data_IF_700756950455
#
_entry.id   IF_700756950455
#
_cell.length_a   1.000
_cell.length_b   1.000
_cell.length_c   1.000
_cell.angle_alpha   90.00
_cell.angle_beta   90.00
_cell.angle_gamma   90.00
#
_symmetry.space_group_name_H-M   'P 1'
#
loop_
_entity.id
_entity.type
_entity.pdbx_description
1 polymer ?
#
# COMPACT_ATOMS: atom_id res chain seq x y z
N UNK A 1 -3.43 -12.89 27.13
CA UNK A 1 -3.89 -11.71 26.48
C UNK A 1 -4.14 -11.59 25.05
N UNK A 2 -4.56 -12.01 23.51
CA UNK A 2 -4.48 -11.99 22.61
C UNK A 2 -4.68 -10.09 22.30
N UNK A 3 -3.62 -9.84 22.17
CA UNK A 3 -3.33 -8.35 21.70
C UNK A 3 -4.37 -8.44 20.69
N UNK A 4 -4.86 -7.07 20.81
CA UNK A 4 -6.46 -6.70 19.75
C UNK A 4 -5.45 -6.57 18.60
N UNK A 5 -6.47 -7.26 17.35
CA UNK A 5 -5.82 -7.38 15.84
C UNK A 5 -4.63 -6.00 15.57
N UNK A 6 -3.41 -6.76 15.84
CA UNK A 6 -1.83 -5.95 15.50
C UNK A 6 -2.05 -5.89 14.09
N UNK A 7 -2.81 -6.74 13.10
CA UNK A 7 -3.07 -6.31 11.77
C UNK A 7 -3.71 -5.49 10.87
N UNK A 8 -3.92 -4.49 10.09
CA UNK A 8 -4.54 -3.87 9.89
C UNK A 8 -5.93 -4.41 8.86
N UNK A 9 -6.95 -4.00 9.81
CA UNK A 9 -8.53 -5.04 9.43
C UNK A 9 -9.01 -4.98 7.96
N UNK A 10 -8.71 -4.32 7.13
CA UNK A 10 -8.78 -3.61 5.82
C UNK A 10 -9.22 -5.21 5.71
N UNK A 11 -10.05 -5.13 4.41
CA UNK A 11 -10.63 -5.99 3.59
C UNK A 11 -9.50 -6.25 2.30
N UNK A 12 -8.53 -7.23 2.20
CA UNK A 12 -7.40 -7.15 0.97
C UNK A 12 -7.88 -7.20 -0.26
N UNK A 13 -8.38 -6.63 -1.60
CA UNK A 13 -8.43 -6.87 -2.69
C UNK A 13 -7.71 -7.29 -3.33
N UNK A 14 -7.50 -8.53 -3.80
CA UNK A 14 -6.22 -8.76 -4.39
C UNK A 14 -6.17 -8.57 -5.95
N UNK A 15 -7.48 -7.93 -6.54
CA UNK A 15 -7.49 -8.33 -8.09
C UNK A 15 -7.59 -6.31 -8.12
N UNK A 16 -7.45 -5.29 -7.15
CA UNK A 16 -7.25 -4.09 -6.76
C UNK A 16 -5.40 -4.07 -6.49
N UNK A 17 -5.03 -4.69 -6.02
CA UNK A 17 -3.81 -4.82 -5.25
C UNK A 17 -2.91 -6.22 -5.90
N UNK A 18 -2.52 -5.92 -6.71
CA UNK A 18 -1.71 -7.65 -7.09
C UNK A 18 -0.30 -7.57 -6.59
N UNK A 19 0.31 -6.57 -5.97
CA UNK A 19 1.98 -7.01 -5.65
C UNK A 19 1.82 -6.71 -4.37
N UNK A 20 2.83 -7.10 -3.67
CA UNK A 20 2.92 -6.88 -2.00
C UNK A 20 2.88 -5.44 -1.87
N UNK A 21 3.90 -4.40 -2.86
CA UNK A 21 4.84 -3.37 -2.56
C UNK A 21 3.34 -2.42 -2.56
N UNK A 22 1.89 -2.54 -3.96
CA UNK A 22 1.33 -2.20 -3.88
C UNK A 22 0.52 -1.76 -2.81
N UNK A 23 0.37 -2.52 -1.56
CA UNK A 23 -0.79 -3.04 -0.41
C UNK A 23 0.01 -1.95 0.84
N UNK A 24 1.74 -2.40 0.78
CA UNK A 24 2.50 -1.91 1.72
C UNK A 24 2.25 -0.18 1.59
N UNK A 25 2.50 0.52 -0.01
CA UNK A 25 2.60 1.60 0.24
C UNK A 25 0.83 2.40 0.55
N UNK A 26 -0.05 1.60 -0.10
CA UNK A 26 -1.30 2.11 0.39
C UNK A 26 -1.96 1.68 1.88
N UNK A 27 -0.99 1.51 2.48
CA UNK A 27 -0.91 1.56 4.28
C UNK A 27 -0.69 3.12 4.43
N UNK A 28 0.23 3.31 3.59
CA UNK A 28 0.62 4.88 4.07
C UNK A 28 -0.26 5.78 3.92
N UNK A 29 -1.07 5.75 3.72
CA UNK A 29 -2.54 6.64 2.88
C UNK A 29 -3.60 6.29 3.94
N UNK A 30 -4.19 7.59 4.23
CA UNK A 30 -5.16 7.72 5.12
C UNK A 30 -6.69 6.10 4.43
N UNK A 31 -7.56 5.84 5.23
CA UNK A 31 -8.30 4.92 4.65
C UNK A 31 -9.45 5.66 3.98
N UNK A 32 -9.58 4.74 2.40
CA UNK A 32 -10.45 5.42 1.65
C UNK A 32 -10.20 6.83 0.69
N UNK A 33 -8.59 6.60 1.26
CA UNK A 33 -7.77 7.64 0.05
C UNK A 33 -7.33 6.98 -1.59
N UNK A 34 -7.24 5.71 -1.41
CA UNK A 34 -6.64 4.89 -1.93
C UNK A 34 -7.47 3.64 -2.40
N UNK A 35 -8.08 3.44 -3.93
CA UNK A 35 -9.01 2.08 -4.03
C UNK A 35 -8.46 1.12 -4.31
N UNK A 36 -7.29 1.11 -5.09
CA UNK A 36 -6.37 0.76 -5.93
C UNK A 36 -5.00 1.01 -6.21
N UNK A 37 -4.21 0.00 -6.78
CA UNK A 37 -3.26 -0.16 -7.22
C UNK A 37 -2.79 1.44 -8.19
N UNK A 38 -4.02 1.55 -8.97
CA UNK A 38 -3.93 2.66 -9.90
C UNK A 38 -4.41 4.11 -9.57
N UNK A 39 -4.09 4.31 -8.42
CA UNK A 39 -4.62 5.24 -7.60
C UNK A 39 -3.20 6.07 -7.17
N UNK A 40 -2.25 4.96 -6.95
CA UNK A 40 -1.00 5.54 -6.22
C UNK A 40 -0.35 6.13 -7.38
N UNK A 41 0.35 7.14 -7.15
CA UNK A 41 1.55 8.31 -7.57
C UNK A 41 2.56 7.42 -8.29
N UNK A 42 2.44 7.38 -10.00
CA UNK A 42 3.74 7.10 -10.79
C UNK A 42 4.63 8.20 -10.51
N UNK A 43 5.88 7.86 -10.43
CA UNK A 43 6.25 6.05 -10.42
C UNK A 43 5.93 5.79 -8.40
N UNK A 44 5.83 4.79 -8.02
CA UNK A 44 6.22 4.42 -7.26
C UNK A 44 7.34 4.73 -6.52
N UNK A 45 7.79 5.42 -6.09
CA UNK A 45 9.50 6.01 -5.79
C UNK A 45 9.86 4.68 -4.95
N UNK A 46 10.88 3.94 -5.69
CA UNK A 46 12.35 4.00 -6.21
C UNK A 46 13.06 4.67 -5.37
N UNK A 47 13.65 4.12 -4.83
CA UNK A 47 15.49 3.87 -4.68
C UNK A 47 16.23 5.10 -5.20
N UNK A 48 16.37 6.44 -4.80
CA UNK A 48 16.93 7.09 -5.21
C UNK A 48 18.07 7.24 -5.81
N UNK A 49 18.73 6.38 -6.89
CA UNK A 49 19.67 6.41 -7.34
C UNK A 49 19.63 8.03 -8.50
N UNK A 50 19.97 8.84 -7.74
CA UNK A 50 20.84 10.12 -8.21
C UNK A 50 22.28 9.51 -8.44
N UNK A 51 22.57 9.12 -9.77
CA UNK A 51 23.73 8.82 -9.88
C UNK A 51 23.92 9.56 -11.41
N UNK A 52 24.43 10.58 -11.38
CA UNK A 52 25.24 10.98 -12.78
C UNK A 52 26.10 10.45 -13.20
#
# INVERSE_FOLDING_TARGET
>A
MRYGLLNDARKLDKAAWPLMVERYVGLAYDKGVMRSAKDLPQPLALAATTGS
#
